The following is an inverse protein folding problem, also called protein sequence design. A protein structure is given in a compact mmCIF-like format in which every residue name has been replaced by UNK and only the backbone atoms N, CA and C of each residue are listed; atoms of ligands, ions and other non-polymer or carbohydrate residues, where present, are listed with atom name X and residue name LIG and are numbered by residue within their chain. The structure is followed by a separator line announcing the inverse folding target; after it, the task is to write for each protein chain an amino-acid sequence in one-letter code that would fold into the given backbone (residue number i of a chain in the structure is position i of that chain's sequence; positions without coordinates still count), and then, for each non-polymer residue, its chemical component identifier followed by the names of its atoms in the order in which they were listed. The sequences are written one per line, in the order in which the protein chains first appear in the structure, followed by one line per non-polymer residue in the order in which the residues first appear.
data_IF_893297183818
#
_entry.id   IF_893297183818
#
_cell.length_a   1.000
_cell.length_b   1.000
_cell.length_c   1.000
_cell.angle_alpha   90.00
_cell.angle_beta   90.00
_cell.angle_gamma   90.00
#
_symmetry.space_group_name_H-M   'P 1'
#
loop_
_entity.id
_entity.type
_entity.pdbx_description
1 polymer ?
#
# COMPACT_ATOMS: atom_id res chain seq x y z
N UNK A 1 3.65 58.86 -9.85
CA UNK A 1 3.71 57.16 -10.59
C UNK A 1 3.05 56.52 -9.56
N UNK A 2 1.88 55.71 -10.30
CA UNK A 2 0.96 54.54 -8.97
C UNK A 2 0.83 53.28 -9.67
N UNK A 3 1.97 52.77 -9.08
CA UNK A 3 2.29 51.05 -9.27
C UNK A 3 0.94 50.27 -9.36
N UNK A 4 0.58 50.04 -10.08
CA UNK A 4 -0.27 49.11 -10.26
C UNK A 4 0.33 47.50 -9.86
N UNK A 5 -0.17 47.02 -8.65
CA UNK A 5 0.01 45.54 -8.36
C UNK A 5 -1.11 44.90 -8.78
N UNK A 6 -0.83 43.91 -9.94
CA UNK A 6 -1.72 42.62 -10.32
C UNK A 6 -1.65 41.84 -9.50
N UNK A 7 -2.43 41.76 -8.69
CA UNK A 7 -2.83 40.05 -8.13
C UNK A 7 -3.26 39.28 -8.75
N UNK A 8 -2.58 38.42 -9.17
CA UNK A 8 -3.20 37.34 -10.68
C UNK A 8 -3.62 36.56 -9.20
N UNK A 9 -4.94 36.26 -9.11
CA UNK A 9 -6.03 35.02 -8.18
C UNK A 9 -5.08 33.59 -9.29
N UNK A 10 -4.24 33.15 -9.45
CA UNK A 10 -3.81 32.08 -10.26
C UNK A 10 -5.15 30.71 -9.07
N UNK A 11 -6.46 30.54 -9.75
CA UNK A 11 -7.12 29.84 -8.81
C UNK A 11 -6.51 28.45 -9.58
N UNK A 12 -6.46 27.59 -8.62
CA UNK A 12 -5.59 26.15 -8.50
C UNK A 12 -6.50 25.27 -9.30
N UNK A 13 -6.03 24.94 -10.46
CA UNK A 13 -6.60 24.09 -11.21
C UNK A 13 -6.88 22.65 -10.59
N UNK A 14 -5.90 22.22 -9.32
CA UNK A 14 -5.69 20.94 -8.93
C UNK A 14 -7.35 20.83 -7.99
N UNK A 15 -8.31 21.49 -7.88
CA UNK A 15 -9.35 21.35 -7.35
C UNK A 15 -10.08 20.19 -8.25
N UNK A 16 -9.84 19.56 -9.81
CA UNK A 16 -10.77 19.23 -10.91
C UNK A 16 -10.61 17.62 -10.54
N UNK A 17 -9.79 17.11 -10.09
CA UNK A 17 -9.16 15.70 -9.80
C UNK A 17 -9.85 15.30 -8.13
N UNK A 18 -10.69 16.32 -7.60
CA UNK A 18 -10.98 15.77 -5.97
C UNK A 18 -12.55 15.80 -6.27
N UNK A 19 -12.49 14.69 -7.29
CA UNK A 19 -14.14 14.04 -6.91
C UNK A 19 -13.67 13.33 -6.03
N UNK A 20 -14.50 13.48 -4.96
CA UNK A 20 -14.91 12.19 -3.97
C UNK A 20 -14.66 10.94 -4.21
N UNK A 21 -13.66 10.63 -4.27
CA UNK A 21 -12.97 8.99 -3.71
C UNK A 21 -13.12 8.95 -2.32
N UNK A 22 -13.94 8.09 -2.16
CA UNK A 22 -14.58 7.89 -0.64
C UNK A 22 -13.99 6.06 -0.85
N UNK A 23 -13.02 6.03 -0.16
CA UNK A 23 -11.79 4.95 0.17
C UNK A 23 -12.09 4.24 1.51
N UNK A 24 -12.26 3.14 1.59
CA UNK A 24 -12.40 2.12 2.23
C UNK A 24 -13.68 2.52 3.24
N UNK A 25 -14.58 3.29 2.94
CA UNK A 25 -15.75 3.81 3.91
C UNK A 25 -16.69 2.45 4.42
N UNK A 26 -16.61 2.52 5.66
CA UNK A 26 -17.28 1.46 6.13
C UNK A 26 -18.50 0.86 5.58
N UNK A 27 -18.98 0.26 5.32
CA UNK A 27 -20.21 -0.47 4.72
C UNK A 27 -20.88 -1.67 5.45
N UNK A 28 -22.43 -2.04 5.78
CA UNK A 28 -22.74 -2.90 6.31
C UNK A 28 -22.88 -4.21 5.78
N UNK A 29 -23.20 -5.16 6.83
CA UNK A 29 -22.52 -6.55 6.32
C UNK A 29 -23.48 -6.86 5.07
N UNK A 30 -24.92 -6.41 5.04
CA UNK A 30 -26.20 -6.23 4.20
C UNK A 30 -24.87 -6.06 3.01
N UNK A 31 -24.86 -4.63 2.65
CA UNK A 31 -24.08 -3.95 1.93
C UNK A 31 -22.55 -4.73 1.40
N UNK A 32 -21.73 -5.43 1.85
CA UNK A 32 -20.66 -6.06 1.99
C UNK A 32 -21.13 -7.60 0.84
N UNK A 33 -22.14 -7.99 1.82
CA UNK A 33 -22.52 -9.09 1.05
C UNK A 33 -23.38 -9.00 -0.15
N UNK A 34 -23.68 -7.85 -0.64
CA UNK A 34 -24.63 -7.44 -2.04
C UNK A 34 -23.59 -6.88 -2.63
N UNK A 35 -22.34 -6.36 -2.10
CA UNK A 35 -21.33 -6.22 -3.50
C UNK A 35 -20.43 -7.24 -3.95
N UNK A 36 -20.17 -7.84 -3.32
CA UNK A 36 -19.37 -9.59 -3.22
C UNK A 36 -20.01 -10.13 -3.83
N UNK A 37 -21.39 -10.45 -3.83
CA UNK A 37 -22.01 -11.09 -4.72
C UNK A 37 -22.21 -11.08 -6.30
N UNK A 38 -22.31 -9.69 -6.55
CA UNK A 38 -22.06 -8.83 -7.97
C UNK A 38 -20.64 -9.01 -7.93
N UNK A 39 -19.19 -8.88 -7.62
CA UNK A 39 -18.00 -9.27 -8.41
C UNK A 39 -18.03 -10.68 -7.95
N UNK A 40 -18.50 -11.52 -7.24
CA UNK A 40 -17.96 -13.07 -7.63
C UNK A 40 -18.57 -13.20 -9.07
N UNK A 41 -19.90 -12.64 -9.63
CA UNK A 41 -20.73 -12.73 -10.35
C UNK A 41 -20.12 -12.56 -11.88
N UNK A 42 -19.52 -11.19 -11.97
CA UNK A 42 -18.74 -10.54 -12.64
C UNK A 42 -17.35 -11.54 -12.89
N UNK A 43 -16.24 -11.60 -12.03
CA UNK A 43 -15.43 -12.74 -12.13
C UNK A 43 -15.71 -13.62 -12.51
N UNK A 44 -16.89 -14.88 -12.39
CA UNK A 44 -17.41 -15.82 -12.91
C UNK A 44 -17.58 -15.43 -14.14
N UNK A 45 -17.95 -15.20 -14.23
CA UNK A 45 -19.08 -14.72 -15.75
C UNK A 45 -17.71 -14.22 -17.08
N UNK A 46 -16.87 -13.31 -16.85
CA UNK A 46 -16.04 -12.93 -17.85
C UNK A 46 -14.59 -12.80 -17.49
N UNK A 47 -14.02 -13.83 -16.26
CA UNK A 47 -12.70 -13.67 -15.98
C UNK A 47 -12.47 -15.67 -16.21
N UNK A 48 -13.24 -16.32 -15.53
CA UNK A 48 -12.98 -17.38 -15.93
C UNK A 48 -12.55 -18.28 -17.71
N UNK A 49 -11.88 -18.58 -17.58
CA UNK A 49 -11.07 -19.54 -18.54
C UNK A 49 -10.04 -18.51 -19.81
N UNK A 50 -9.49 -17.04 -19.33
CA UNK A 50 -8.96 -16.54 -20.21
C UNK A 50 -7.35 -16.37 -19.57
N UNK A 51 -6.55 -16.60 -20.34
CA UNK A 51 -5.28 -16.83 -20.32
C UNK A 51 -4.70 -15.33 -19.99
N UNK A 52 -5.07 -13.84 -19.89
CA UNK A 52 -4.91 -13.21 -19.47
C UNK A 52 -6.10 -12.40 -19.02
N UNK A 53 -6.22 -12.36 -17.79
CA UNK A 53 -7.21 -11.72 -17.25
C UNK A 53 -7.12 -10.11 -17.25
N UNK A 54 -8.25 -9.32 -17.91
CA UNK A 54 -8.65 -7.55 -17.83
C UNK A 54 -8.41 -6.96 -16.87
N UNK A 55 -7.80 -5.99 -16.50
CA UNK A 55 -7.48 -5.58 -15.10
C UNK A 55 -8.54 -5.27 -14.35
N UNK A 56 -9.70 -5.42 -14.75
CA UNK A 56 -11.46 -5.53 -14.53
C UNK A 56 -11.17 -6.42 -13.48
N UNK A 57 -10.59 -7.68 -13.82
CA UNK A 57 -10.49 -9.12 -13.08
C UNK A 57 -9.89 -9.08 -11.76
N UNK A 58 -8.95 -8.58 -11.79
CA UNK A 58 -8.15 -7.95 -10.70
C UNK A 58 -8.96 -6.86 -9.95
N UNK A 59 -9.63 -5.92 -10.05
CA UNK A 59 -10.35 -5.41 -9.32
C UNK A 59 -12.05 -5.51 -8.68
N UNK A 60 -12.39 -6.82 -9.17
CA UNK A 60 -13.35 -7.48 -9.44
C UNK A 60 -12.93 -8.60 -8.01
N UNK A 61 -11.95 -9.17 -8.14
CA UNK A 61 -11.71 -10.06 -7.57
C UNK A 61 -10.82 -8.96 -6.19
N UNK A 62 -10.36 -8.27 -6.42
CA UNK A 62 -10.16 -7.28 -4.74
C UNK A 62 -11.44 -6.64 -4.46
N UNK A 63 -12.06 -6.73 -5.10
CA UNK A 63 -13.51 -6.26 -4.00
C UNK A 63 -13.97 -7.31 -3.57
N UNK A 64 -13.76 -8.59 -3.95
CA UNK A 64 -14.24 -9.80 -3.11
C UNK A 64 -13.46 -10.16 -2.01
N UNK A 65 -12.07 -10.03 -2.24
CA UNK A 65 -10.97 -10.18 -1.08
C UNK A 65 -11.79 -9.29 0.17
N UNK A 66 -11.42 -7.53 -0.49
CA UNK A 66 -11.99 -6.85 0.70
C UNK A 66 -13.12 -7.41 1.23
N UNK A 67 -14.22 -7.49 0.67
CA UNK A 67 -15.48 -7.72 1.43
C UNK A 67 -15.23 -9.00 2.04
N UNK A 68 -14.81 -10.08 2.03
CA UNK A 68 -14.93 -11.24 2.45
C UNK A 68 -14.16 -10.76 3.80
N UNK A 69 -13.07 -9.97 3.31
CA UNK A 69 -12.12 -9.89 5.29
C UNK A 69 -13.11 -9.25 5.62
N UNK A 70 -13.78 -8.16 5.37
CA UNK A 70 -14.97 -7.51 6.34
C UNK A 70 -16.25 -8.59 7.15
N UNK A 71 -16.47 -9.12 5.96
CA UNK A 71 -17.50 -10.44 6.52
C UNK A 71 -16.82 -11.85 7.70
N UNK A 72 -15.89 -11.55 7.58
CA UNK A 72 -14.62 -12.60 8.39
C UNK A 72 -14.76 -13.83 7.30
N UNK A 73 -14.45 -13.76 6.23
CA UNK A 73 -14.99 -15.28 5.32
C UNK A 73 -13.54 -15.18 4.30
N UNK A 74 -12.09 -15.63 5.88
CA UNK A 74 -10.59 -15.45 5.25
C UNK A 74 -10.52 -16.75 4.33
N UNK A 75 -11.11 -17.92 4.08
CA UNK A 75 -11.05 -18.91 3.27
C UNK A 75 -10.97 -18.07 1.85
N UNK A 76 -12.75 -17.56 1.96
CA UNK A 76 -13.15 -17.22 0.54
C UNK A 76 -12.31 -15.86 0.01
N UNK A 77 -11.80 -15.24 0.92
CA UNK A 77 -10.97 -14.46 0.41
C UNK A 77 -9.46 -14.79 0.23
N UNK A 78 -8.75 -15.57 0.70
CA UNK A 78 -8.01 -17.00 0.70
C UNK A 78 -8.29 -17.35 -1.14
N UNK A 79 -8.41 -17.60 -1.43
CA UNK A 79 -8.98 -18.54 -2.60
C UNK A 79 -8.78 -17.65 -3.64
N UNK A 80 -9.63 -16.41 -3.62
CA UNK A 80 -9.30 -15.43 -4.49
C UNK A 80 -7.94 -14.88 -4.55
N UNK A 81 -7.56 -14.31 -3.31
CA UNK A 81 -6.14 -14.01 -3.58
C UNK A 81 -5.32 -14.95 -4.05
N UNK A 82 -5.16 -16.52 -3.80
CA UNK A 82 -4.86 -17.39 -4.23
C UNK A 82 -4.46 -16.98 -5.96
N UNK A 83 -5.73 -17.26 -6.79
CA UNK A 83 -6.17 -16.97 -8.12
C UNK A 83 -6.10 -15.44 -8.44
N UNK A 84 -5.82 -14.50 -7.93
CA UNK A 84 -5.78 -13.39 -8.49
C UNK A 84 -4.67 -12.74 -7.07
N UNK A 85 -3.45 -12.69 -7.64
CA UNK A 85 -2.27 -11.69 -6.39
C UNK A 85 -2.43 -10.68 -7.04
N UNK A 86 -1.87 -9.83 -5.72
CA UNK A 86 -1.84 -8.09 -6.16
C UNK A 86 -1.07 -8.09 -7.24
N UNK A 87 -1.15 -6.92 -8.26
CA UNK A 87 -0.64 -6.75 -9.21
C UNK A 87 0.77 -6.02 -8.51
N UNK A 88 1.82 -6.53 -9.48
CA UNK A 88 3.35 -6.32 -9.07
C UNK A 88 3.61 -5.67 -10.44
N UNK A 89 2.85 -4.98 -11.38
CA UNK A 89 2.94 -4.65 -12.80
C UNK A 89 3.92 -3.39 -12.81
N UNK A 90 4.26 -3.02 -11.75
CA UNK A 90 5.50 -2.31 -11.56
C UNK A 90 6.51 -2.20 -10.79
N UNK A 91 5.95 -3.34 -9.40
CA UNK A 91 7.49 -3.18 -8.53
C UNK A 91 7.88 -4.93 -8.35
N UNK A 92 8.48 -5.78 -9.20
CA UNK A 92 9.21 -6.93 -9.36
C UNK A 92 10.17 -6.80 -8.37
N UNK A 93 10.89 -6.06 -7.46
CA UNK A 93 11.81 -5.73 -6.36
C UNK A 93 11.36 -5.43 -4.81
N UNK A 94 10.18 -5.49 -4.55
CA UNK A 94 9.47 -4.80 -3.32
C UNK A 94 8.10 -5.63 -3.09
N UNK A 95 7.78 -6.13 -3.88
CA UNK A 95 6.57 -6.89 -3.69
C UNK A 95 5.90 -6.42 -2.80
N UNK A 96 5.31 -4.61 -2.75
CA UNK A 96 4.87 -4.26 -1.77
C UNK A 96 2.93 -3.68 -2.59
N UNK A 97 2.69 -4.22 -3.52
CA UNK A 97 1.82 -4.22 -4.48
C UNK A 97 0.32 -4.20 -3.60
N UNK A 98 -0.68 -3.95 -3.86
CA UNK A 98 -2.20 -3.57 -3.67
C UNK A 98 -3.05 -3.81 -3.97
N UNK A 99 -4.17 -4.33 -3.01
CA UNK A 99 -5.41 -4.99 -4.05
C UNK A 99 -6.22 -3.46 -4.03
N UNK A 100 -6.65 -3.26 -5.52
CA UNK A 100 -7.53 -2.05 -5.35
C UNK A 100 -8.44 -2.52 -6.30
N UNK A 101 -10.30 -2.46 -5.51
CA UNK A 101 -11.52 -2.48 -5.81
C UNK A 101 -12.10 -1.88 -6.47
N UNK A 102 -13.00 -1.55 -7.41
CA UNK A 102 -14.04 -0.69 -7.14
C UNK A 102 -15.30 -1.14 -7.42
N UNK A 103 -16.23 -0.43 -6.60
CA UNK A 103 -17.63 -0.78 -6.59
C UNK A 103 -19.12 0.50 -5.98
N UNK A 104 -19.60 0.04 -6.18
CA UNK A 104 -21.03 0.90 -6.27
C UNK A 104 -21.04 2.76 -7.21
N UNK A 105 -22.19 3.32 -6.76
CA UNK A 105 -22.07 4.32 -7.32
C UNK A 105 -22.96 5.31 -5.88
N UNK A 106 -22.10 6.19 -5.31
CA UNK A 106 -20.80 6.69 -6.19
C UNK A 106 -19.42 5.36 -6.08
N UNK A 107 -18.69 5.93 -6.86
CA UNK A 107 -17.35 5.06 -6.86
C UNK A 107 -16.68 4.77 -5.32
N UNK A 108 -16.61 3.74 -4.91
CA UNK A 108 -16.12 3.80 -3.95
C UNK A 108 -14.56 2.87 -4.11
N UNK A 109 -13.53 2.97 -3.58
CA UNK A 109 -12.56 2.23 -3.77
C UNK A 109 -12.06 1.38 -2.64
N UNK A 110 -11.74 0.44 -2.64
CA UNK A 110 -11.25 -0.68 -1.78
C UNK A 110 -9.87 -1.09 -1.78
N UNK A 111 -9.20 -0.58 -0.60
CA UNK A 111 -7.49 -0.34 -1.16
C UNK A 111 -7.30 -1.31 0.30
N UNK A 112 -6.22 -2.61 -0.24
CA UNK A 112 -5.67 -3.62 1.00
C UNK A 112 -4.23 -3.08 0.86
N UNK A 113 -3.11 -3.55 1.37
CA UNK A 113 -1.64 -3.78 1.43
C UNK A 113 -1.46 -5.35 1.10
N UNK A 114 -1.22 -5.96 0.30
CA UNK A 114 -0.96 -6.74 -0.45
C UNK A 114 -0.60 -8.08 0.87
N UNK A 115 0.61 -7.90 1.06
CA UNK A 115 1.20 -8.03 1.73
C UNK A 115 0.92 -8.47 3.23
N UNK A 116 0.22 -7.99 4.04
CA UNK A 116 -0.51 -7.60 5.13
C UNK A 116 -1.67 -8.03 4.92
N UNK A 117 -2.80 -8.00 3.80
CA UNK A 117 -3.82 -9.06 3.66
C UNK A 117 -3.19 -10.61 3.95
N UNK A 118 -1.91 -11.05 3.13
CA UNK A 118 -1.56 -12.42 3.22
C UNK A 118 -1.47 -12.63 4.29
N UNK A 119 -0.37 -11.84 5.46
CA UNK A 119 -0.43 -12.04 6.87
C UNK A 119 -1.62 -12.47 7.92
N UNK A 120 -2.76 -11.54 7.34
CA UNK A 120 -3.85 -11.91 7.85
C UNK A 120 -4.78 -12.96 7.30
N UNK A 121 -5.04 -13.09 6.36
CA UNK A 121 -5.40 -14.51 5.88
C UNK A 121 -4.88 -15.68 6.04
N UNK A 122 -3.65 -16.33 6.36
CA UNK A 122 -2.38 -17.00 6.51
C UNK A 122 -2.49 -16.98 8.12
N UNK A 123 -3.17 -16.30 9.07
CA UNK A 123 -2.83 -16.10 10.44
C UNK A 123 -4.37 -16.65 10.95
N UNK A 124 -5.39 -16.06 10.04
CA UNK A 124 -7.16 -16.72 10.76
C UNK A 124 -7.15 -17.90 10.37
N UNK A 125 -6.18 -18.49 9.31
CA UNK A 125 -6.20 -19.93 8.55
C UNK A 125 -4.88 -21.13 9.27
N UNK A 126 -4.31 -20.52 10.44
CA UNK A 126 -3.57 -21.27 10.76
C UNK A 126 -2.52 -21.62 9.89
N UNK A 127 -2.02 -20.67 8.80
CA UNK A 127 -0.99 -20.81 8.52
C UNK A 127 0.21 -19.84 8.21
N UNK A 128 0.64 -19.33 9.65
CA UNK A 128 1.40 -18.33 9.66
C UNK A 128 2.36 -17.94 9.47
N UNK A 129 2.95 -16.72 8.32
CA UNK A 129 3.87 -16.75 7.94
C UNK A 129 4.12 -15.11 8.41
N UNK A 130 4.83 -14.94 9.44
CA UNK A 130 5.42 -13.64 9.66
C UNK A 130 6.04 -12.80 8.63
N UNK A 131 6.60 -13.40 7.94
CA UNK A 131 7.20 -12.98 6.29
C UNK A 131 6.30 -11.62 6.17
N UNK A 132 4.99 -12.08 6.00
CA UNK A 132 4.10 -11.35 5.12
C UNK A 132 4.07 -10.03 6.12
N UNK A 133 3.98 -10.04 7.65
CA UNK A 133 3.50 -8.78 8.45
C UNK A 133 4.92 -7.89 8.22
N UNK A 134 6.46 -8.47 8.60
CA UNK A 134 7.10 -7.46 8.32
C UNK A 134 7.46 -6.92 6.60
N UNK A 135 6.64 -7.48 6.02
CA UNK A 135 7.17 -6.59 4.80
C UNK A 135 6.26 -5.59 4.73
N UNK A 136 4.84 -6.31 5.02
CA UNK A 136 3.75 -5.03 5.19
C UNK A 136 4.44 -3.95 6.06
N UNK A 137 4.50 -3.66 6.79
CA UNK A 137 5.48 -3.05 7.18
C UNK A 137 6.15 -2.02 6.82
N UNK A 138 7.61 -2.55 6.48
CA UNK A 138 8.16 -1.89 5.41
C UNK A 138 7.85 -1.08 4.14
N UNK A 139 6.90 -1.79 3.39
CA UNK A 139 5.70 -1.05 1.88
C UNK A 139 5.51 -0.36 2.34
N UNK A 140 4.63 -0.29 3.70
CA UNK A 140 3.84 0.81 4.31
C UNK A 140 4.87 2.09 4.67
N UNK A 141 5.95 1.83 5.34
CA UNK A 141 6.97 3.04 5.66
C UNK A 141 7.68 3.27 4.28
N UNK A 142 8.00 2.79 3.73
CA UNK A 142 8.86 3.44 2.25
C UNK A 142 8.73 3.51 0.96
N UNK A 143 7.18 3.14 0.90
CA UNK A 143 6.52 3.40 -0.43
C UNK A 143 5.14 3.73 -0.24
N UNK A 144 4.83 4.93 -1.11
CA UNK A 144 4.00 6.04 -1.09
C UNK A 144 2.71 5.43 -1.38
N UNK A 145 2.86 4.53 -2.48
CA UNK A 145 1.77 3.81 -3.41
C UNK A 145 1.11 2.54 -2.31
N UNK A 146 0.90 2.44 -1.27
CA UNK A 146 0.38 1.59 -0.62
C UNK A 146 0.19 2.42 0.81
N UNK A 147 0.44 3.95 0.86
CA UNK A 147 -0.19 4.59 1.95
C UNK A 147 -1.22 5.33 1.22
N UNK A 148 -0.81 6.22 0.48
CA UNK A 148 -0.94 7.68 0.39
C UNK A 148 -2.93 8.20 0.16
N UNK A 149 -3.59 6.89 0.45
CA UNK A 149 -5.18 6.82 0.11
C UNK A 149 -5.68 6.84 1.75
N UNK A 150 -4.78 7.17 3.10
CA UNK A 150 -5.00 6.79 4.32
C UNK A 150 -6.03 5.88 4.68
N UNK A 151 -6.31 4.94 4.04
CA UNK A 151 -7.73 3.90 3.78
C UNK A 151 -7.56 3.02 5.11
N UNK A 152 -8.49 3.16 5.65
CA UNK A 152 -8.93 2.49 6.90
C UNK A 152 -9.06 1.12 6.66
N UNK A 153 -8.76 -0.17 7.11
CA UNK A 153 -9.02 -1.61 6.84
C UNK A 153 -10.41 -2.28 6.96
N UNK A 154 -10.88 -2.84 6.14
CA UNK A 154 -11.88 -3.40 6.83
C UNK A 154 -12.24 -4.26 7.87
N UNK A 155 -11.04 -4.73 8.56
CA UNK A 155 -10.89 -5.22 9.56
C UNK A 155 -9.96 -4.29 10.16
N UNK A 156 -10.64 -4.16 11.33
CA UNK A 156 -9.78 -3.64 12.51
C UNK A 156 -9.07 -4.06 13.41
N UNK A 157 -8.73 -5.05 13.19
CA UNK A 157 -7.52 -6.10 13.85
C UNK A 157 -6.13 -5.70 12.78
N UNK A 158 -6.36 -5.23 11.82
CA UNK A 158 -5.60 -4.77 10.26
C UNK A 158 -4.66 -3.35 10.74
N UNK A 159 -3.61 -2.86 10.91
CA UNK A 159 -2.85 -1.84 10.94
C UNK A 159 -3.08 -0.72 9.89
N UNK A 160 -3.90 0.42 10.61
CA UNK A 160 -4.38 1.85 9.74
C UNK A 160 -3.48 2.39 9.90
N UNK A 161 -1.98 2.22 10.39
CA UNK A 161 -1.16 3.13 10.22
C UNK A 161 0.03 2.52 11.40
N UNK A 162 1.04 3.30 10.07
CA UNK A 162 2.96 2.77 10.91
C UNK A 162 2.68 2.26 12.74
N UNK A 163 2.10 2.81 13.17
CA UNK A 163 2.23 2.73 14.33
C UNK A 163 1.44 1.51 15.54
N UNK A 164 0.22 1.29 14.58
CA UNK A 164 -0.57 0.12 14.99
C UNK A 164 0.35 -1.19 14.83
N UNK A 165 1.18 -1.44 13.75
CA UNK A 165 2.16 -2.72 13.49
C UNK A 165 3.03 -2.59 14.97
N UNK A 166 3.67 -1.46 15.47
CA UNK A 166 4.15 -1.24 16.59
C UNK A 166 3.22 -2.75 17.80
N UNK A 167 1.90 -2.04 17.95
CA UNK A 167 1.38 -2.77 18.95
C UNK A 167 1.34 -4.40 18.60
N UNK A 168 1.06 -4.55 17.56
CA UNK A 168 0.68 -5.96 16.94
C UNK A 168 2.13 -6.46 17.09
N UNK A 169 2.91 -6.39 16.48
CA UNK A 169 4.74 -6.42 17.03
C UNK A 169 4.57 -6.76 18.40
N UNK A 170 4.23 -6.35 19.60
CA UNK A 170 4.32 -6.42 20.69
C UNK A 170 3.82 -7.27 21.53
N UNK A 171 2.70 -7.37 20.59
CA UNK A 171 1.72 -8.79 21.44
C UNK A 171 1.48 -9.88 20.19
N UNK A 172 1.85 -10.01 19.69
CA UNK A 172 1.98 -11.29 18.36
C UNK A 172 3.25 -12.10 18.38
N UNK A 173 4.63 -11.12 18.66
CA UNK A 173 6.47 -11.45 18.43
C UNK A 173 7.06 -11.64 19.53
N UNK A 174 7.73 -12.51 19.56
CA UNK A 174 9.16 -12.62 20.66
C UNK A 174 9.26 -10.89 20.94
N UNK A 175 9.74 -10.71 21.81
CA UNK A 175 10.21 -9.64 22.34
C UNK A 175 11.17 -8.78 21.78
N UNK A 176 12.43 -9.87 20.89
CA UNK A 176 13.98 -9.33 20.79
C UNK A 176 12.87 -8.84 19.01
N UNK A 177 12.02 -9.37 18.47
CA UNK A 177 11.83 -8.78 16.76
C UNK A 177 10.76 -7.60 17.28
N UNK A 178 9.92 -7.67 18.26
CA UNK A 178 8.97 -6.36 18.63
C UNK A 178 9.94 -5.18 18.69
N UNK A 179 10.55 -5.67 19.72
CA UNK A 179 12.24 -4.02 19.73
C UNK A 179 12.78 -4.10 19.18
N UNK A 180 13.16 -4.93 18.29
CA UNK A 180 13.74 -4.40 16.74
C UNK A 180 13.29 -3.53 15.98
N UNK A 181 11.63 -3.83 15.47
CA UNK A 181 10.81 -3.15 15.18
C UNK A 181 10.40 -1.66 15.33
N UNK A 182 10.46 -1.57 16.81
CA UNK A 182 10.53 -0.19 17.71
C UNK A 182 11.83 0.65 17.56
N UNK A 183 12.33 -0.06 17.65
CA UNK A 183 13.88 0.36 17.28
C UNK A 183 13.92 1.00 15.62
N UNK A 184 13.69 0.09 14.69
CA UNK A 184 13.96 0.38 13.58
C UNK A 184 12.61 1.75 12.75
N UNK A 185 11.81 1.70 13.58
CA UNK A 185 10.62 2.97 13.69
C UNK A 185 10.75 4.20 13.97
N UNK A 186 11.53 4.19 14.99
CA UNK A 186 12.08 5.24 15.82
C UNK A 186 13.63 5.80 14.93
N UNK A 187 14.75 5.08 14.58
CA UNK A 187 15.94 5.41 14.38
C UNK A 187 15.82 5.04 12.92
N UNK A 188 15.05 5.09 12.23
CA UNK A 188 15.16 4.67 10.70
C UNK A 188 13.88 5.15 10.06
N UNK A 189 12.74 5.06 10.29
CA UNK A 189 11.09 5.46 9.92
C UNK A 189 11.03 6.40 10.10
N UNK A 190 10.37 7.05 11.02
CA UNK A 190 10.52 8.28 11.43
C UNK A 190 11.53 9.65 11.10
N UNK A 191 12.57 9.59 10.96
CA UNK A 191 13.46 10.61 10.32
C UNK A 191 13.11 10.73 8.76
N UNK A 192 13.03 8.77 8.21
CA UNK A 192 12.69 8.85 6.74
C UNK A 192 11.69 9.85 6.43
N UNK A 193 10.66 9.31 7.10
CA UNK A 193 9.08 10.28 6.84
C UNK A 193 9.04 11.57 6.83
N UNK A 194 9.94 12.08 7.87
CA UNK A 194 9.94 13.35 8.18
C UNK A 194 10.56 14.35 7.05
N UNK A 195 11.62 13.47 6.72
CA UNK A 195 12.08 14.42 5.64
C UNK A 195 11.64 14.17 4.27
N UNK A 196 11.11 12.87 4.13
CA UNK A 196 10.27 12.59 3.38
C UNK A 196 8.94 13.49 2.84
N UNK A 197 8.22 13.94 3.64
CA UNK A 197 7.29 14.97 3.69
C UNK A 197 8.08 16.34 3.82
N UNK A 198 8.94 16.51 3.58
CA UNK A 198 9.85 17.51 3.68
C UNK A 198 10.05 17.79 1.71
N UNK A 199 9.91 16.78 1.52
CA UNK A 199 10.31 17.05 -0.37
C UNK A 199 9.24 17.12 -0.94
N UNK A 200 9.51 19.01 -1.26
CA UNK A 200 7.78 19.12 -2.78
C UNK A 200 8.58 19.37 -3.71
N UNK A 201 9.56 18.74 -4.20
CA UNK A 201 9.84 18.14 -5.68
C UNK A 201 9.06 17.48 -6.59
N UNK A 202 9.16 17.67 -7.91
CA UNK A 202 8.03 17.03 -8.58
C UNK A 202 8.99 16.09 -9.73
N UNK A 203 8.47 14.99 -9.76
CA UNK A 203 8.83 14.36 -11.03
C UNK A 203 10.05 13.63 -11.05
N UNK A 204 10.99 13.62 -11.86
CA UNK A 204 12.49 13.06 -11.84
C UNK A 204 12.90 13.97 -10.40
N UNK A 205 13.03 14.69 -10.21
CA UNK A 205 13.39 15.93 -9.31
C UNK A 205 13.55 14.74 -7.93
N UNK A 206 11.66 15.15 -7.27
CA UNK A 206 11.05 13.89 -6.55
C UNK A 206 11.82 12.63 -6.54
N UNK A 207 12.21 11.89 -7.63
CA UNK A 207 12.36 10.75 -7.68
C UNK A 207 14.12 10.43 -7.17
N UNK A 208 14.40 11.21 -7.71
CA UNK A 208 16.30 11.39 -7.09
C UNK A 208 16.47 11.47 -5.77
N UNK A 209 16.00 12.98 -5.41
CA UNK A 209 15.60 13.00 -3.97
C UNK A 209 15.04 11.78 -2.99
N UNK A 210 14.15 10.84 -3.03
CA UNK A 210 13.77 9.86 -2.38
C UNK A 210 14.43 8.90 -2.47
N UNK A 211 15.59 8.88 -4.07
CA UNK A 211 16.32 7.84 -3.89
C UNK A 211 17.36 7.76 -2.99
N UNK A 212 18.03 9.27 -3.20
CA UNK A 212 19.08 9.45 -2.27
C UNK A 212 18.79 9.76 -0.76
N UNK A 213 17.79 9.59 0.05
CA UNK A 213 16.95 9.13 0.87
C UNK A 213 16.71 7.86 1.49
N UNK A 214 16.31 6.96 0.39
CA UNK A 214 16.64 5.47 0.99
C UNK A 214 17.77 5.19 0.54
N UNK A 215 18.83 5.46 0.12
CA UNK A 215 19.85 5.00 0.10
C UNK A 215 20.55 5.63 1.30
N UNK A 216 20.65 6.52 1.64
CA UNK A 216 20.68 7.53 3.07
C UNK A 216 20.09 5.92 4.38
N UNK A 217 19.12 5.67 4.58
CA UNK A 217 18.39 4.84 5.24
C UNK A 217 18.56 3.79 5.40
N UNK A 218 19.37 3.21 4.07
CA UNK A 218 19.32 1.93 3.88
C UNK A 218 21.43 1.66 4.49
N UNK A 219 21.77 2.72 4.44
CA UNK A 219 23.22 2.56 4.96
C UNK A 219 23.18 3.02 6.10
N UNK A 220 22.24 3.76 7.19
CA UNK A 220 22.32 3.91 8.55
C UNK A 220 21.48 2.22 8.97
N UNK A 221 20.69 1.78 8.23
CA UNK A 221 20.31 0.39 9.01
C UNK A 221 21.29 -0.23 9.04
N UNK A 222 22.51 -0.79 8.26
CA UNK A 222 23.68 -1.10 7.89
C UNK A 222 24.53 -0.77 9.28
N UNK A 223 24.53 0.63 9.98
CA UNK A 223 25.21 0.67 10.88
C UNK A 223 24.94 0.97 11.67
N UNK A 224 23.48 0.87 12.14
CA UNK A 224 22.81 0.53 13.41
C UNK A 224 22.64 -0.88 13.72
N UNK A 225 23.29 -2.02 12.47
CA UNK A 225 23.36 -3.39 12.61
C UNK A 225 22.05 -3.77 12.88
N UNK A 226 20.65 -3.44 11.95
CA UNK A 226 19.76 -3.83 12.13
C UNK A 226 19.54 -5.47 11.04
N UNK A 227 18.40 -6.09 11.38
CA UNK A 227 18.40 -7.41 10.71
C UNK A 227 18.63 -7.28 8.88
N UNK A 228 19.06 -8.54 8.34
CA UNK A 228 18.85 -8.14 7.23
C UNK A 228 17.67 -8.32 6.14
N UNK A 229 16.26 -8.33 7.13
CA UNK A 229 15.19 -8.38 6.35
C UNK A 229 15.06 -6.57 6.24
N UNK A 230 15.84 -6.01 7.32
CA UNK A 230 15.57 -4.31 6.99
C UNK A 230 16.18 -3.73 6.22
N UNK A 231 17.85 -4.16 5.89
CA UNK A 231 18.94 -3.97 5.24
C UNK A 231 17.95 -3.93 3.79
N UNK A 232 17.91 -5.47 3.46
CA UNK A 232 17.33 -6.08 2.19
C UNK A 232 16.39 -5.07 1.01
N UNK A 233 15.77 -4.82 2.18
CA UNK A 233 14.36 -4.71 2.17
C UNK A 233 14.63 -3.09 1.81
N UNK A 234 15.53 -2.01 2.29
CA UNK A 234 15.69 -0.81 1.88
C UNK A 234 16.83 -0.72 0.73
N UNK A 235 17.47 -1.94 0.49
CA UNK A 235 18.45 -1.88 -1.25
C UNK A 235 17.38 -2.12 -2.11
N UNK A 236 16.86 -2.69 -2.43
CA UNK A 236 15.96 -3.27 -3.06
C UNK A 236 14.95 -2.16 -3.85
N UNK A 237 14.54 -1.16 -2.42
CA UNK A 237 13.96 -0.30 -2.76
C UNK A 237 14.75 0.82 -3.14
N UNK A 238 15.93 1.03 -2.84
CA UNK A 238 16.94 2.06 -3.91
C UNK A 238 16.83 1.05 -5.15
N UNK A 239 17.16 -0.12 -5.67
CA UNK A 239 16.39 -0.22 -6.98
C UNK A 239 15.43 0.00 -7.79
N UNK A 240 14.65 -0.07 -6.50
CA UNK A 240 13.26 0.71 -7.31
C UNK A 240 12.98 2.17 -7.88
N UNK A 241 12.85 2.82 -6.83
CA UNK A 241 13.76 4.12 -6.77
C UNK A 241 14.53 5.01 -8.03
N UNK A 242 15.50 4.13 -8.29
CA UNK A 242 16.34 4.24 -9.36
C UNK A 242 16.05 4.26 -10.65
N UNK A 243 14.94 3.04 -10.63
CA UNK A 243 13.76 2.44 -12.23
C UNK A 243 13.22 3.56 -12.15
N UNK A 244 12.43 4.04 -11.05
CA UNK A 244 11.73 5.10 -11.45
C UNK A 244 12.17 6.48 -11.68
N UNK A 245 12.95 7.10 -11.34
CA UNK A 245 14.24 7.97 -11.89
C UNK A 245 14.08 7.98 -13.13
N UNK A 246 14.75 6.95 -13.72
CA UNK A 246 15.31 6.12 -15.02
C UNK A 246 13.93 6.52 -15.91
N UNK A 247 12.61 5.90 -15.24
CA UNK A 247 11.38 5.76 -16.51
C UNK A 247 11.09 7.62 -16.28
N UNK A 248 10.80 8.26 -15.40
CA UNK A 248 10.50 9.24 -15.17
C UNK A 248 11.11 10.32 -16.52
N UNK A 249 12.69 10.66 -16.04
CA UNK A 249 13.68 11.10 -17.32
C UNK A 249 13.91 10.41 -18.45
N UNK A 250 13.08 9.50 -19.21
CA UNK A 250 12.88 9.14 -19.90
C UNK A 250 11.33 9.71 -20.78
N UNK A 251 10.21 9.71 -20.04
CA UNK A 251 9.17 10.56 -20.46
C UNK A 251 9.15 11.77 -18.97
N UNK A 252 9.16 12.64 -19.76
CA UNK A 252 9.26 13.61 -19.18
C UNK A 252 8.05 14.50 -19.15
N UNK A 253 7.32 15.31 -18.29
CA UNK A 253 6.10 15.46 -18.00
C UNK A 253 5.89 17.03 -18.68
#
# INVERSE_FOLDING_TARGET
MRAFVFVMAITSATAAYAADYKINVPMSDADAKGLMRRAELWVKNKCTGKKRPDWRCDDYAATVIYTSIQLQDYVKAANYATVYPFSDALDQYNHCGTYIGEGGRPRHTYILNGPLTYYLLNKERGLEDTGNFWHAFLCEAFHPYATVLKAVPPNPKLPSKLSEYLDIARSDFPARESNELARFYEEIVTPYKETEDAITLKDSARYAAVLDLTRNAAQAAKQLRFGKRYVTFLENSTEYWRRMLTISEQNPR
#
